data_IF_494062891794
#
_entry.id   IF_494062891794
#
_cell.length_a   1.000
_cell.length_b   1.000
_cell.length_c   1.000
_cell.angle_alpha   90.00
_cell.angle_beta   90.00
_cell.angle_gamma   90.00
#
_symmetry.space_group_name_H-M   'P 1'
#
loop_
_entity.id
_entity.type
_entity.pdbx_description
1 polymer ?
#
# COMPACT_ATOMS: atom_id res chain seq x y z
N UNK A 1 20.67 7.59 -2.00
CA UNK A 1 19.22 7.48 -1.71
C UNK A 1 18.76 8.75 -1.15
N UNK A 2 17.32 9.06 -1.09
CA UNK A 2 16.93 10.40 -1.20
C UNK A 2 17.27 10.97 0.45
N UNK A 3 17.52 12.03 0.78
CA UNK A 3 16.68 12.18 2.83
C UNK A 3 15.75 11.81 2.70
N UNK A 4 15.85 11.05 3.77
CA UNK A 4 14.02 10.43 4.52
C UNK A 4 13.20 11.17 4.43
N UNK A 5 13.41 12.81 5.08
CA UNK A 5 12.18 13.65 4.76
C UNK A 5 11.51 14.03 3.51
N UNK A 6 12.46 13.53 2.31
CA UNK A 6 11.73 13.74 0.91
C UNK A 6 11.00 12.91 1.03
N UNK A 7 11.02 11.71 1.40
CA UNK A 7 10.42 10.17 0.42
C UNK A 7 9.16 10.42 1.09
N UNK A 8 8.02 9.57 -0.10
CA UNK A 8 6.97 9.57 0.14
C UNK A 8 6.32 8.63 1.13
N UNK A 9 7.30 7.63 1.41
CA UNK A 9 7.70 7.08 2.60
C UNK A 9 8.76 6.38 2.91
N UNK A 10 8.77 7.21 4.43
CA UNK A 10 10.39 6.68 4.85
C UNK A 10 10.78 5.68 5.21
N UNK A 11 11.97 5.26 4.76
CA UNK A 11 12.55 4.06 4.83
C UNK A 11 14.40 4.72 4.99
N UNK A 12 14.63 3.46 6.35
CA UNK A 12 16.01 3.90 6.69
C UNK A 12 17.27 2.70 6.70
N UNK A 13 18.32 2.69 6.78
CA UNK A 13 18.95 1.40 5.87
C UNK A 13 18.99 0.62 7.21
N UNK A 14 18.88 0.67 8.29
CA UNK A 14 18.80 -0.38 9.57
C UNK A 14 17.40 -0.83 9.36
N UNK A 15 16.34 -1.26 8.52
CA UNK A 15 15.29 -1.71 8.22
C UNK A 15 15.48 -2.69 7.32
N UNK A 16 16.51 -3.17 6.76
CA UNK A 16 17.18 -4.00 5.65
C UNK A 16 17.21 -5.11 6.27
N UNK A 17 16.28 -6.64 6.09
CA UNK A 17 16.19 -7.22 6.82
C UNK A 17 15.66 -7.49 8.34
N UNK A 18 14.66 -6.21 8.45
CA UNK A 18 13.74 -6.72 9.66
C UNK A 18 12.24 -7.45 9.45
N UNK A 19 11.48 -7.89 10.05
CA UNK A 19 10.04 -8.37 9.71
C UNK A 19 9.28 -7.04 9.68
N UNK A 20 8.40 -7.08 9.08
CA UNK A 20 7.76 -5.99 8.27
C UNK A 20 6.92 -5.47 9.35
N UNK A 21 6.69 -6.44 10.83
CA UNK A 21 6.16 -5.72 12.01
C UNK A 21 6.88 -4.88 12.69
N UNK A 22 8.42 -4.56 12.17
CA UNK A 22 8.94 -3.66 12.99
C UNK A 22 9.33 -2.59 12.22
N UNK A 23 8.85 -2.61 11.08
CA UNK A 23 9.12 -1.18 10.16
C UNK A 23 7.78 -0.22 9.94
N UNK A 24 6.99 -0.81 11.17
CA UNK A 24 5.34 0.08 10.67
C UNK A 24 5.18 0.25 12.60
N UNK A 25 4.30 1.28 12.30
CA UNK A 25 3.80 1.75 14.28
C UNK A 25 2.86 0.45 14.21
N UNK A 26 2.32 0.05 15.45
CA UNK A 26 1.64 -0.80 15.83
C UNK A 26 0.19 -0.95 15.16
N UNK A 27 -0.59 0.62 15.52
CA UNK A 27 -1.81 0.58 14.64
C UNK A 27 -2.01 0.12 13.31
N UNK A 28 -0.66 0.53 11.93
CA UNK A 28 -0.76 -0.38 10.82
C UNK A 28 -0.51 -1.69 10.61
N UNK A 29 0.03 -2.46 11.82
CA UNK A 29 0.61 -3.94 11.74
C UNK A 29 -0.59 -4.73 11.35
N UNK A 30 -1.61 -5.08 11.56
CA UNK A 30 -2.83 -5.49 11.83
C UNK A 30 -3.47 -4.89 10.11
N UNK A 31 -3.26 -4.33 9.36
CA UNK A 31 -3.83 -3.86 7.94
C UNK A 31 -2.52 -4.13 7.24
N UNK A 32 -1.40 -4.26 8.10
CA UNK A 32 -0.44 -4.84 6.73
C UNK A 32 -0.41 -6.16 6.46
N UNK A 33 -0.49 -6.60 8.14
CA UNK A 33 -0.91 -8.25 7.61
C UNK A 33 -1.72 -8.97 7.10
N UNK A 34 -3.30 -8.27 6.72
CA UNK A 34 -4.33 -8.23 5.84
C UNK A 34 -3.88 -8.79 4.40
N UNK A 35 -2.87 -7.02 4.40
CA UNK A 35 -2.83 -6.70 3.04
C UNK A 35 -1.77 -8.17 2.64
N UNK A 36 -0.90 -8.40 2.36
CA UNK A 36 -0.01 -9.52 2.88
C UNK A 36 -0.74 -10.59 2.95
N UNK A 37 -1.97 -11.63 3.47
CA UNK A 37 -2.29 -12.37 3.42
C UNK A 37 -3.32 -12.40 2.06
N UNK A 38 -4.04 -11.43 2.08
CA UNK A 38 -5.22 -11.13 0.49
C UNK A 38 -3.58 -11.43 -0.56
N UNK A 39 -2.80 -11.18 -1.05
CA UNK A 39 -1.72 -11.10 -2.00
C UNK A 39 -1.08 -12.20 -1.94
N UNK A 40 -1.00 -12.84 -0.95
CA UNK A 40 0.41 -13.87 -0.68
C UNK A 40 -1.08 -15.55 -1.42
N UNK A 41 -2.47 -15.47 -0.68
CA UNK A 41 -3.66 -16.25 -1.03
C UNK A 41 -3.44 -15.72 -2.16
N UNK A 42 -4.02 -15.06 -3.09
CA UNK A 42 -4.01 -14.92 -4.85
C UNK A 42 -5.29 -14.72 -5.06
N UNK A 43 -5.99 -13.81 -3.73
CA UNK A 43 -7.47 -13.33 -3.63
C UNK A 43 -7.23 -11.84 -4.04
N UNK A 44 -6.27 -11.19 -4.22
CA UNK A 44 -5.83 -10.05 -5.09
C UNK A 44 -4.62 -9.91 -5.37
N UNK A 45 -4.54 -9.46 -6.94
CA UNK A 45 -2.51 -9.55 -7.57
C UNK A 45 -2.30 -8.24 -6.91
N UNK A 46 -3.09 -7.58 -6.60
CA UNK A 46 -2.88 -5.78 -6.59
C UNK A 46 -3.90 -5.22 -5.29
N UNK A 47 -3.36 -4.63 -4.52
CA UNK A 47 -4.00 -3.81 -3.30
C UNK A 47 -3.27 -2.16 -4.00
N UNK A 48 -4.57 -1.18 -3.63
CA UNK A 48 -4.14 0.21 -4.26
C UNK A 48 -4.41 1.05 -2.72
N UNK A 49 -3.92 1.91 -1.96
CA UNK A 49 -4.44 2.61 -1.05
C UNK A 49 -4.08 4.27 -0.92
N UNK A 50 -5.04 4.75 -0.76
CA UNK A 50 -4.31 6.18 -1.20
C UNK A 50 -4.15 6.62 0.91
N UNK A 51 -3.24 7.60 0.96
CA UNK A 51 -2.70 7.61 1.95
C UNK A 51 -3.37 8.74 2.31
N UNK A 52 -4.35 8.92 3.70
CA UNK A 52 -5.22 9.87 4.29
C UNK A 52 -4.34 11.41 4.34
N UNK A 53 -4.60 11.99 4.83
CA UNK A 53 -4.62 13.76 5.75
C UNK A 53 -3.66 13.92 4.45
N UNK A 54 -3.55 14.03 3.49
CA UNK A 54 -2.03 14.80 2.39
C UNK A 54 -2.75 16.12 1.98
N UNK A 55 -3.81 16.36 1.88
CA UNK A 55 -4.74 17.64 1.83
C UNK A 55 -5.22 18.00 0.16
N UNK A 56 -5.71 18.69 -0.23
CA UNK A 56 -5.47 18.64 -1.57
C UNK A 56 -4.70 18.71 -3.04
N UNK A 57 -3.46 19.01 -2.32
CA UNK A 57 -2.47 19.05 -3.05
C UNK A 57 -1.41 17.97 -3.33
N UNK A 58 -2.13 17.22 -2.83
CA UNK A 58 -1.08 15.59 -2.84
C UNK A 58 -1.97 14.27 -2.86
N UNK A 59 -1.50 13.57 -4.27
CA UNK A 59 -2.60 12.57 -3.81
C UNK A 59 -1.54 11.23 -3.70
N UNK A 60 -0.90 10.56 -2.44
CA UNK A 60 -0.19 10.11 -2.15
C UNK A 60 -0.86 8.05 -2.37
N UNK A 61 -0.30 7.43 -3.51
CA UNK A 61 -0.53 6.00 -3.43
C UNK A 61 0.14 5.38 -3.11
N UNK A 62 -0.19 4.33 -2.66
CA UNK A 62 0.53 3.07 -2.29
C UNK A 62 0.09 1.64 -2.81
N UNK A 63 0.39 1.46 -3.88
CA UNK A 63 0.49 0.25 -4.75
C UNK A 63 1.00 -0.67 -4.29
N UNK A 64 0.33 -2.30 -3.54
CA UNK A 64 0.71 -3.24 -3.64
C UNK A 64 0.66 -4.32 -4.35
N UNK A 65 1.94 -4.88 -4.48
CA UNK A 65 1.86 -5.74 -5.90
C UNK A 65 2.23 -6.98 -5.16
N UNK A 66 1.63 -8.17 -5.83
CA UNK A 66 1.97 -9.55 -5.57
C UNK A 66 2.84 -10.01 -6.30
N UNK A 67 4.18 -10.31 -5.90
CA UNK A 67 5.26 -11.10 -6.98
C UNK A 67 5.23 -12.23 -6.96
N UNK A 68 5.40 -13.00 -8.21
CA UNK A 68 5.33 -14.21 -8.23
C UNK A 68 6.70 -15.12 -9.18
N UNK A 69 7.04 -15.67 -8.82
CA UNK A 69 8.01 -16.78 -9.98
C UNK A 69 7.86 -17.22 -11.06
N UNK A 70 8.65 -17.68 -11.95
CA UNK A 70 7.87 -18.09 -13.51
C UNK A 70 7.04 -19.52 -12.86
N UNK A 71 7.32 -20.22 -11.90
CA UNK A 71 6.50 -21.43 -11.82
C UNK A 71 5.26 -21.09 -10.94
N UNK A 72 4.81 -19.70 -10.84
CA UNK A 72 3.42 -18.90 -10.34
C UNK A 72 3.79 -19.03 -8.82
N UNK A 73 4.86 -19.35 -7.74
CA UNK A 73 5.02 -19.37 -6.56
C UNK A 73 5.12 -17.73 -6.17
N UNK A 74 4.25 -17.61 -4.86
CA UNK A 74 4.42 -16.57 -4.60
C UNK A 74 6.05 -15.91 -3.58
N UNK A 75 6.41 -14.88 -4.29
CA UNK A 75 7.86 -14.59 -4.02
C UNK A 75 8.02 -13.14 -2.83
N UNK A 76 6.60 -12.39 -2.69
CA UNK A 76 6.68 -11.57 -1.94
C UNK A 76 6.08 -10.30 -1.83
N UNK A 77 6.02 -9.06 -1.87
CA UNK A 77 5.53 -7.84 -2.11
C UNK A 77 5.93 -6.80 -2.48
N UNK A 78 5.67 -5.89 -3.98
CA UNK A 78 6.43 -4.97 -4.71
C UNK A 78 5.29 -4.02 -3.88
N UNK A 79 5.91 -3.02 -3.29
CA UNK A 79 5.19 -1.64 -3.13
C UNK A 79 5.75 -0.99 -3.82
N UNK A 80 4.93 -0.07 -4.59
CA UNK A 80 4.96 1.12 -5.36
C UNK A 80 4.59 2.52 -4.52
N UNK A 81 5.01 3.24 -4.57
CA UNK A 81 4.40 4.49 -4.20
C UNK A 81 4.93 5.80 -4.75
N UNK A 82 4.14 6.69 -5.25
CA UNK A 82 3.97 8.03 -6.19
C UNK A 82 2.95 8.93 -5.22
N UNK A 83 2.88 10.27 -5.71
CA UNK A 83 2.15 11.27 -5.87
C UNK A 83 1.73 11.36 -7.37
N UNK A 84 0.16 10.51 -7.27
CA UNK A 84 -0.74 11.09 -8.53
C UNK A 84 -0.46 12.90 -9.16
N UNK A 85 -0.99 13.47 -8.04
CA UNK A 85 -1.03 15.14 -7.97
C UNK A 85 -0.23 15.82 -9.58
N UNK A 86 0.95 15.90 -9.60
CA UNK A 86 2.17 16.16 -10.88
C UNK A 86 1.31 15.83 -12.35
N UNK A 87 0.60 14.59 -12.24
CA UNK A 87 -0.24 14.09 -13.48
C UNK A 87 -1.61 14.53 -13.88
N UNK A 88 -1.97 14.64 -12.66
CA UNK A 88 -3.60 15.50 -12.98
C UNK A 88 -3.25 16.75 -13.67
N UNK A 89 -2.44 17.49 -12.44
CA UNK A 89 -2.15 18.82 -12.71
C UNK A 89 -1.58 19.26 -14.41
N UNK A 90 -0.99 18.31 -14.49
CA UNK A 90 -0.18 18.23 -16.38
C UNK A 90 -1.38 18.09 -16.72
N UNK A 91 -2.45 16.87 -16.78
CA UNK A 91 -3.45 17.16 -18.10
C UNK A 91 -4.71 17.97 -17.65
N UNK A 92 -5.06 18.37 -16.71
CA UNK A 92 -5.97 19.84 -16.35
C UNK A 92 -5.58 20.85 -17.54
N UNK A 93 -3.99 21.39 -16.83
CA UNK A 93 -3.58 22.64 -18.35
C UNK A 93 -3.70 21.86 -19.35
N UNK A 94 -3.65 20.64 -19.66
CA UNK A 94 -3.47 20.37 -21.16
C UNK A 94 -4.50 20.33 -22.19
N UNK A 95 -6.01 20.19 -21.10
CA UNK A 95 -7.14 19.68 -21.56
C UNK A 95 -8.15 21.28 -21.64
N UNK A 96 -7.45 21.37 -20.61
CA UNK A 96 -8.24 23.33 -19.84
C UNK A 96 -9.65 22.53 -18.78
N UNK A 97 -9.15 21.10 -18.26
CA UNK A 97 -10.46 21.13 -17.47
C UNK A 97 -9.59 21.11 -16.09
N UNK A 98 -11.14 21.33 -14.88
CA UNK A 98 -11.28 21.65 -13.74
C UNK A 98 -11.63 20.31 -12.90
N UNK A 99 -10.83 20.03 -12.01
CA UNK A 99 -11.53 19.29 -10.38
C UNK A 99 -12.59 20.57 -10.40
N UNK A 100 -13.69 19.78 -9.84
CA UNK A 100 -15.00 20.30 -8.96
C UNK A 100 -15.72 19.64 -7.82
N UNK A 101 -15.28 19.89 -6.70
CA UNK A 101 -15.69 19.31 -5.25
C UNK A 101 -17.21 18.73 -5.56
N UNK A 102 -17.67 17.52 -5.03
CA UNK A 102 -18.93 16.95 -5.09
C UNK A 102 -19.36 16.73 -3.80
N UNK A 103 -20.67 17.47 -3.54
CA UNK A 103 -21.14 18.18 -2.24
C UNK A 103 -21.87 16.88 -1.55
N UNK A 104 -21.94 15.28 -2.80
CA UNK A 104 -22.61 14.55 -2.51
C UNK A 104 -21.66 13.80 -2.07
N UNK A 105 -20.77 13.25 -1.94
CA UNK A 105 -19.68 12.38 -1.70
C UNK A 105 -18.88 12.63 -0.48
N UNK A 106 -19.28 12.28 1.24
CA UNK A 106 -17.54 11.96 1.86
C UNK A 106 -16.50 11.25 1.59
N UNK A 107 -15.80 11.97 1.54
CA UNK A 107 -13.98 11.12 1.38
C UNK A 107 -13.86 9.76 1.88
N UNK A 108 -13.66 8.89 1.05
CA UNK A 108 -13.23 7.68 1.13
C UNK A 108 -12.21 7.72 2.25
N UNK A 109 -12.59 7.19 3.56
CA UNK A 109 -11.13 7.65 4.41
C UNK A 109 -10.74 6.48 4.48
N UNK A 110 -10.71 5.62 4.12
CA UNK A 110 -11.03 3.96 4.58
C UNK A 110 -9.77 3.59 4.11
N UNK A 111 -9.14 2.99 5.66
CA UNK A 111 -7.50 2.60 5.92
C UNK A 111 -7.42 1.21 6.06
N UNK A 112 -8.41 0.77 5.73
CA UNK A 112 -8.39 -0.97 6.18
C UNK A 112 -8.97 -1.44 5.08
N UNK A 113 -8.33 -2.26 4.39
CA UNK A 113 -8.88 -2.96 3.33
C UNK A 113 -9.88 -3.57 3.37
N UNK A 114 -11.43 -3.19 3.28
CA UNK A 114 -12.67 -3.11 3.28
C UNK A 114 -12.71 -4.63 3.33
N UNK A 115 -13.31 -4.93 4.73
CA UNK A 115 -13.83 -6.10 5.13
C UNK A 115 -15.74 -5.65 4.63
N UNK A 116 -15.66 -6.59 3.23
CA UNK A 116 -16.57 -7.39 2.78
C UNK A 116 -17.09 -7.75 3.82
N UNK A 117 -18.06 -8.33 4.56
CA UNK A 117 -18.86 -9.10 5.88
C UNK A 117 -17.92 -10.97 5.81
N UNK A 118 -17.19 -10.94 6.20
CA UNK A 118 -17.30 -12.33 7.03
C UNK A 118 -16.12 -12.87 7.91
N UNK A 119 -16.41 -13.02 9.10
CA UNK A 119 -15.40 -13.42 10.18
C UNK A 119 -14.96 -14.99 9.70
N UNK A 120 -13.33 -14.81 9.85
CA UNK A 120 -12.68 -15.95 9.66
C UNK A 120 -11.34 -15.89 10.57
N UNK A 121 -10.93 -16.10 11.76
CA UNK A 121 -10.64 -16.29 13.28
C UNK A 121 -9.13 -16.98 12.52
N UNK A 122 -8.42 -16.10 11.42
CA UNK A 122 -6.98 -16.58 11.19
C UNK A 122 -5.88 -15.87 11.87
N UNK A 123 -5.42 -16.44 12.76
CA UNK A 123 -3.96 -16.14 13.08
C UNK A 123 -2.93 -15.71 11.85
N UNK A 124 -3.12 -14.76 11.89
CA UNK A 124 -2.11 -14.04 10.79
C UNK A 124 -0.53 -14.07 11.08
N UNK A 125 0.60 -14.99 10.71
CA UNK A 125 1.72 -15.35 11.05
C UNK A 125 2.71 -14.29 10.10
N UNK A 126 2.99 -12.76 10.90
CA UNK A 126 3.94 -12.28 10.49
C UNK A 126 5.25 -12.02 10.77
N UNK A 127 6.10 -13.38 11.03
CA UNK A 127 6.98 -13.73 11.65
C UNK A 127 7.66 -14.91 11.03
N UNK A 128 7.12 -15.49 9.58
CA UNK A 128 7.99 -16.14 8.38
C UNK A 128 8.97 -15.12 7.89
N UNK A 129 10.04 -15.43 7.54
CA UNK A 129 11.30 -14.96 6.60
C UNK A 129 11.08 -16.44 5.51
N UNK A 130 11.53 -15.85 4.57
CA UNK A 130 11.62 -16.63 3.16
C UNK A 130 12.26 -18.13 3.53
N UNK A 131 11.71 -19.35 3.91
CA UNK A 131 12.46 -20.23 5.03
C UNK A 131 13.23 -21.04 3.06
N UNK A 132 14.06 -21.08 3.10
CA UNK A 132 14.83 -22.44 2.41
C UNK A 132 14.20 -23.60 2.45
N UNK A 133 13.89 -24.12 1.54
CA UNK A 133 13.77 -25.87 1.31
C UNK A 133 14.62 -26.07 -0.02
N UNK A 134 15.81 -26.68 -0.02
CA UNK A 134 15.98 -27.40 -1.05
C UNK A 134 15.48 -28.74 -1.95
#
# INVERSE_FOLDING_TARGET
MMPEEEMLASRRPSQVGNPMAYCHPERARKGAATVVNMLRTGKRKKFRLAVPGNGPDKCVLHDYIAMHDKDGRYRGVNEQIYDLMPDIKWYLKHTGQKLVDDPDVEADTVTEPSQHNNQSNTKSDVTSGPSQKE
#
